data_IF_964841699463
#
_entry.id   IF_964841699463
#
_cell.length_a   1.000
_cell.length_b   1.000
_cell.length_c   1.000
_cell.angle_alpha   90.00
_cell.angle_beta   90.00
_cell.angle_gamma   90.00
#
_symmetry.space_group_name_H-M   'P 1'
#
loop_
_entity.id
_entity.type
_entity.pdbx_description
1 polymer ?
#
# COMPACT_ATOMS: atom_id res chain seq x y z
N UNK A 1 -33.01 35.89 -37.12
CA UNK A 1 -32.45 37.04 -37.76
C UNK A 1 -31.01 36.82 -37.09
N UNK A 2 -30.20 37.18 -38.23
CA UNK A 2 -28.77 37.93 -38.82
C UNK A 2 -27.61 37.50 -37.90
N UNK A 3 -27.04 36.65 -38.26
CA UNK A 3 -25.01 35.73 -38.17
C UNK A 3 -24.69 37.29 -38.50
N UNK A 4 -23.53 37.31 -37.50
CA UNK A 4 -22.26 38.34 -37.73
C UNK A 4 -21.23 37.55 -37.66
N UNK A 5 -20.18 36.92 -38.82
CA UNK A 5 -18.77 37.03 -39.16
C UNK A 5 -18.24 37.88 -38.78
N UNK A 6 -17.02 37.83 -38.49
CA UNK A 6 -16.39 38.86 -38.60
C UNK A 6 -14.75 37.92 -39.35
N UNK A 7 -14.73 38.18 -40.02
CA UNK A 7 -12.76 38.27 -40.92
C UNK A 7 -11.68 38.64 -40.23
N UNK A 8 -10.98 37.98 -40.13
CA UNK A 8 -9.62 38.42 -39.18
C UNK A 8 -8.57 38.61 -40.86
N UNK A 9 -8.46 39.68 -41.43
CA UNK A 9 -6.89 39.71 -42.31
C UNK A 9 -5.75 39.66 -41.97
N UNK A 10 -5.12 38.72 -42.68
CA UNK A 10 -3.41 38.89 -42.40
C UNK A 10 -2.76 40.28 -43.15
N UNK A 11 -2.14 40.54 -42.57
CA UNK A 11 -0.64 41.12 -42.51
C UNK A 11 0.94 41.21 -42.32
N UNK A 12 1.44 40.66 -43.32
CA UNK A 12 3.01 40.29 -42.80
C UNK A 12 3.77 41.33 -42.71
N UNK A 13 5.13 41.48 -42.41
CA UNK A 13 6.25 42.03 -42.98
C UNK A 13 7.07 41.47 -42.34
N UNK A 14 8.28 40.61 -42.99
CA UNK A 14 10.05 41.32 -42.82
C UNK A 14 10.47 41.04 -41.41
N UNK A 15 11.58 40.05 -41.65
CA UNK A 15 12.70 39.80 -41.51
C UNK A 15 13.75 41.01 -41.85
N UNK A 16 15.04 41.60 -41.56
CA UNK A 16 15.86 40.85 -40.81
C UNK A 16 16.89 41.17 -39.93
N UNK A 17 17.47 41.01 -38.64
CA UNK A 17 19.10 41.46 -37.99
C UNK A 17 20.08 39.82 -37.61
N UNK A 18 21.04 39.71 -38.15
CA UNK A 18 21.85 39.29 -38.14
C UNK A 18 22.63 39.98 -37.29
N UNK A 19 22.79 39.39 -35.73
CA UNK A 19 23.92 39.53 -35.00
C UNK A 19 24.97 38.62 -35.34
N UNK A 20 26.28 39.10 -34.76
CA UNK A 20 27.53 37.90 -34.89
C UNK A 20 27.48 37.38 -33.59
N UNK A 21 28.04 35.95 -33.39
CA UNK A 21 28.01 34.94 -32.26
C UNK A 21 29.51 35.55 -31.57
N UNK A 22 29.53 35.68 -30.42
CA UNK A 22 30.73 35.92 -29.76
C UNK A 22 31.13 34.39 -29.18
N UNK A 23 32.45 34.20 -29.29
CA UNK A 23 33.65 33.56 -29.03
C UNK A 23 33.40 32.11 -27.97
N UNK A 24 33.59 31.29 -28.11
CA UNK A 24 33.75 30.46 -27.08
C UNK A 24 34.72 30.10 -26.00
N UNK A 25 34.03 30.41 -24.66
CA UNK A 25 35.45 30.03 -24.11
C UNK A 25 34.79 28.94 -23.15
N UNK A 26 35.92 27.54 -23.06
CA UNK A 26 35.89 26.22 -22.47
C UNK A 26 36.05 26.67 -21.26
N UNK A 27 34.97 26.83 -19.81
CA UNK A 27 35.14 26.35 -19.10
C UNK A 27 34.65 24.84 -18.12
N UNK A 28 34.97 23.67 -18.64
CA UNK A 28 34.63 22.54 -18.16
C UNK A 28 33.94 22.47 -16.74
N UNK A 29 32.49 22.65 -16.80
CA UNK A 29 31.84 21.87 -16.14
C UNK A 29 31.75 20.84 -15.90
N UNK A 30 32.73 19.28 -15.05
CA UNK A 30 32.22 18.31 -14.91
C UNK A 30 30.76 18.60 -14.39
N UNK A 31 29.56 18.42 -14.64
CA UNK A 31 28.23 17.64 -14.23
C UNK A 31 28.90 16.60 -13.51
N UNK A 32 28.65 15.93 -12.39
CA UNK A 32 28.29 15.01 -11.46
C UNK A 32 27.03 14.25 -12.13
N UNK A 33 27.46 13.24 -12.79
CA UNK A 33 26.30 12.60 -13.72
C UNK A 33 25.61 11.80 -12.08
N UNK A 34 24.48 12.27 -11.35
CA UNK A 34 23.89 11.80 -10.45
C UNK A 34 23.43 10.28 -11.06
N UNK A 35 24.34 9.24 -10.59
CA UNK A 35 24.09 7.95 -10.68
C UNK A 35 22.86 7.64 -10.61
N UNK A 36 21.99 6.66 -11.38
CA UNK A 36 20.32 6.32 -11.26
C UNK A 36 20.31 5.58 -9.90
N UNK A 37 20.02 5.91 -8.80
CA UNK A 37 19.36 5.05 -7.74
C UNK A 37 18.70 3.56 -8.20
N UNK A 38 19.65 2.60 -8.02
CA UNK A 38 19.52 1.66 -8.01
C UNK A 38 17.74 1.16 -7.52
N UNK A 39 16.98 0.68 -8.73
CA UNK A 39 15.89 0.96 -8.69
C UNK A 39 15.41 -0.78 -7.61
N UNK A 40 14.99 -0.55 -6.47
CA UNK A 40 14.87 -1.45 -5.39
C UNK A 40 13.92 -3.04 -6.29
N UNK A 41 14.36 -3.90 -6.40
CA UNK A 41 13.36 -4.97 -6.29
C UNK A 41 12.71 -5.14 -6.08
N UNK A 42 11.26 -5.12 -6.29
CA UNK A 42 10.22 -6.03 -5.75
C UNK A 42 9.97 -7.47 -5.63
N UNK A 43 9.54 -7.54 -4.74
CA UNK A 43 8.88 -8.72 -4.87
C UNK A 43 8.35 -9.79 -5.84
N UNK A 44 7.07 -8.95 -6.57
CA UNK A 44 6.60 -9.23 -7.86
C UNK A 44 7.86 -9.45 -8.88
N UNK A 45 7.18 -10.96 -9.15
CA UNK A 45 7.67 -11.51 -10.62
C UNK A 45 8.69 -12.61 -9.98
N UNK A 46 9.65 -12.66 -8.89
CA UNK A 46 10.67 -13.44 -8.28
C UNK A 46 9.98 -14.74 -7.50
N UNK A 47 10.88 -15.52 -7.69
CA UNK A 47 10.58 -16.41 -6.46
C UNK A 47 11.58 -16.04 -5.69
N UNK A 48 10.85 -16.23 -4.43
CA UNK A 48 10.66 -15.48 -2.97
C UNK A 48 10.14 -16.72 -2.45
N UNK A 49 11.34 -17.25 -1.27
CA UNK A 49 11.10 -18.05 -0.15
C UNK A 49 10.33 -17.43 1.13
N UNK A 50 9.46 -18.44 1.61
CA UNK A 50 8.75 -17.81 2.83
C UNK A 50 9.58 -17.19 3.65
N UNK A 51 9.83 -15.96 4.37
CA UNK A 51 10.47 -14.89 5.19
C UNK A 51 10.32 -15.63 6.86
N UNK A 52 11.21 -16.69 7.08
CA UNK A 52 11.31 -17.33 8.54
C UNK A 52 10.97 -16.71 9.84
N UNK A 53 10.39 -15.47 9.78
CA UNK A 53 9.54 -14.55 11.05
C UNK A 53 9.45 -13.62 10.34
N UNK A 54 8.04 -12.99 10.88
CA UNK A 54 7.72 -11.77 10.14
C UNK A 54 8.64 -10.72 10.52
N UNK A 55 9.51 -10.48 11.52
CA UNK A 55 10.30 -9.22 11.67
C UNK A 55 11.55 -9.07 10.36
N UNK A 56 11.91 -10.54 9.78
CA UNK A 56 12.40 -10.71 8.38
C UNK A 56 11.79 -10.61 7.17
N UNK A 57 10.69 -10.83 7.28
CA UNK A 57 9.59 -10.20 5.62
C UNK A 57 9.75 -8.63 5.32
N UNK A 58 9.63 -8.69 4.38
CA UNK A 58 10.13 -7.61 3.54
C UNK A 58 8.81 -6.93 2.68
N UNK A 59 8.18 -6.09 2.66
CA UNK A 59 7.06 -5.58 2.84
C UNK A 59 7.37 -4.58 1.74
N UNK A 60 6.67 -4.63 0.76
CA UNK A 60 6.94 -3.40 -0.35
C UNK A 60 5.98 -2.38 -0.65
N UNK A 61 6.18 -1.25 -1.42
CA UNK A 61 5.12 -0.54 -1.35
C UNK A 61 5.36 -0.22 -3.26
N UNK A 62 3.79 0.21 -3.82
CA UNK A 62 3.95 0.37 -5.16
C UNK A 62 3.55 2.09 -5.01
N UNK A 63 3.79 2.71 -5.90
CA UNK A 63 2.91 4.32 -6.39
C UNK A 63 1.29 4.14 -6.56
N UNK A 64 0.31 4.32 -5.57
CA UNK A 64 -0.84 4.43 -6.05
C UNK A 64 -1.18 5.23 -7.23
N UNK A 65 -1.24 4.67 -8.58
CA UNK A 65 -1.77 5.79 -9.78
C UNK A 65 -3.36 6.55 -9.62
N UNK A 66 -4.02 6.23 -8.32
CA UNK A 66 -4.94 7.33 -8.24
C UNK A 66 -4.86 8.29 -6.95
N UNK A 67 -3.90 8.50 -6.71
CA UNK A 67 -3.59 9.29 -5.63
C UNK A 67 -4.66 10.54 -5.57
N UNK A 68 -4.96 10.71 -6.26
CA UNK A 68 -6.14 12.19 -6.27
C UNK A 68 -7.36 12.06 -5.85
N UNK A 69 -7.61 10.26 -6.14
CA UNK A 69 -9.00 9.59 -5.51
C UNK A 69 -9.12 9.14 -4.36
N UNK A 70 -10.04 9.68 -3.44
CA UNK A 70 -10.50 8.39 -2.43
C UNK A 70 -11.18 7.29 -2.28
N UNK A 71 -10.94 5.90 -2.28
CA UNK A 71 -11.24 4.63 -2.59
C UNK A 71 -10.91 3.64 -1.17
N UNK A 72 -11.41 2.78 -1.01
CA UNK A 72 -11.31 1.53 0.12
C UNK A 72 -10.49 0.25 -0.71
N UNK A 73 -9.32 -0.11 -0.78
CA UNK A 73 -8.76 -0.94 -0.84
C UNK A 73 -8.80 -2.00 0.22
N UNK A 74 -9.18 -3.46 0.16
CA UNK A 74 -9.58 -4.26 1.22
C UNK A 74 -8.56 -5.61 0.54
N UNK A 75 -8.11 -6.10 1.72
CA UNK A 75 -7.43 -7.75 1.60
C UNK A 75 -7.81 -8.52 2.63
N UNK A 76 -8.37 -9.65 2.00
CA UNK A 76 -8.73 -10.28 3.15
C UNK A 76 -8.14 -11.82 3.21
N UNK A 77 -7.52 -12.06 4.50
CA UNK A 77 -6.92 -13.61 4.68
C UNK A 77 -7.43 -14.44 5.45
N UNK A 78 -8.65 -15.45 5.10
CA UNK A 78 -8.95 -16.63 5.82
C UNK A 78 -8.68 -17.63 5.93
N UNK A 79 -7.60 -17.67 6.28
CA UNK A 79 -6.21 -18.90 6.14
C UNK A 79 -5.61 -18.49 7.27
N UNK A 80 -5.69 -17.15 8.21
CA UNK A 80 -4.50 -16.61 8.45
C UNK A 80 -3.93 -17.73 9.89
N UNK A 81 -2.88 -17.75 9.73
CA UNK A 81 -2.16 -19.36 10.85
C UNK A 81 -0.97 -18.55 11.40
N UNK A 82 -0.98 -18.73 13.06
CA UNK A 82 0.28 -18.08 13.83
C UNK A 82 0.32 -19.38 14.90
N UNK A 83 1.08 -19.22 15.91
CA UNK A 83 1.28 -20.34 16.82
C UNK A 83 1.41 -19.34 17.97
N UNK A 84 0.39 -20.43 19.25
CA UNK A 84 0.60 -19.94 20.71
C UNK A 84 1.90 -19.98 21.05
N UNK A 85 2.18 -18.55 22.03
CA UNK A 85 3.45 -18.49 22.16
C UNK A 85 3.71 -19.07 23.20
N UNK A 86 2.82 -19.77 24.25
CA UNK A 86 2.98 -20.46 25.32
C UNK A 86 2.93 -22.09 25.05
N UNK A 87 1.81 -22.58 23.90
CA UNK A 87 2.06 -24.21 23.86
C UNK A 87 2.21 -24.59 22.55
N UNK A 88 2.49 -23.86 22.14
CA UNK A 88 2.97 -24.00 20.39
C UNK A 88 1.83 -24.54 19.80
N UNK A 89 0.74 -24.45 19.77
CA UNK A 89 -0.55 -25.03 19.52
C UNK A 89 -0.73 -24.50 17.77
N UNK A 90 -1.57 -24.58 16.74
CA UNK A 90 -1.83 -23.82 15.51
C UNK A 90 -3.04 -22.74 16.04
N UNK A 91 -2.85 -21.27 15.84
CA UNK A 91 -4.39 -20.55 16.15
C UNK A 91 -4.54 -20.15 14.62
N UNK A 92 -5.98 -19.85 14.30
CA UNK A 92 -6.06 -19.67 13.22
C UNK A 92 -7.15 -18.32 13.03
N UNK A 93 -6.70 -17.61 12.29
CA UNK A 93 -8.01 -16.06 11.68
C UNK A 93 -8.15 -15.86 10.44
N UNK A 94 -9.29 -15.17 10.39
CA UNK A 94 -9.94 -14.54 9.23
C UNK A 94 -9.48 -13.06 9.13
N UNK A 95 -8.44 -12.84 8.61
CA UNK A 95 -7.74 -11.27 8.98
C UNK A 95 -8.78 -10.36 8.10
N UNK A 96 -9.40 -9.24 7.89
CA UNK A 96 -9.81 -8.20 7.09
C UNK A 96 -8.86 -6.95 7.35
N UNK A 97 -8.21 -6.48 6.27
CA UNK A 97 -7.76 -5.18 5.89
C UNK A 97 -8.24 -4.24 5.21
N UNK A 98 -8.52 -3.11 5.75
CA UNK A 98 -9.19 -2.02 4.51
C UNK A 98 -8.52 -1.17 5.07
N UNK A 99 -8.09 0.05 3.96
CA UNK A 99 -7.25 1.21 3.58
C UNK A 99 -7.76 1.86 2.98
N UNK A 100 -7.91 3.22 3.28
CA UNK A 100 -7.91 4.43 1.70
C UNK A 100 -6.33 4.72 1.80
N UNK A 101 -6.02 4.45 -0.01
CA UNK A 101 -4.57 5.30 0.02
C UNK A 101 -4.29 6.02 -0.03
N UNK A 102 -2.75 6.75 0.17
CA UNK A 102 -2.64 8.06 0.08
C UNK A 102 -2.01 7.57 -1.56
N UNK A 103 -0.40 8.12 -1.05
CA UNK A 103 1.00 7.97 -2.06
C UNK A 103 0.56 7.04 -2.83
N UNK A 104 0.80 5.49 -1.93
CA UNK A 104 1.28 4.27 -2.07
C UNK A 104 0.21 3.26 -1.15
N UNK A 105 0.48 2.24 -2.45
CA UNK A 105 -0.39 0.80 -2.01
C UNK A 105 0.38 -0.10 -1.45
N UNK A 106 0.33 -1.00 -0.97
CA UNK A 106 0.70 -2.07 -0.34
C UNK A 106 1.10 -3.20 -1.54
N UNK A 107 2.26 -3.85 -2.14
CA UNK A 107 2.40 -5.30 -2.90
C UNK A 107 1.77 -6.14 -2.43
N UNK A 108 1.30 -7.03 -3.25
CA UNK A 108 0.53 -7.89 -2.67
C UNK A 108 0.90 -9.45 -1.97
N UNK A 109 1.67 -9.51 -3.57
CA UNK A 109 2.95 -10.51 -3.33
C UNK A 109 3.82 -10.39 -1.88
N UNK A 110 4.31 -9.09 -1.64
CA UNK A 110 5.26 -8.84 0.02
C UNK A 110 4.12 -9.13 0.92
N UNK A 111 2.95 -8.23 0.68
CA UNK A 111 1.79 -8.61 1.95
C UNK A 111 1.78 -10.02 2.11
N UNK A 112 1.51 -11.41 1.09
CA UNK A 112 0.75 -12.46 1.25
C UNK A 112 2.30 -12.93 1.91
N UNK A 113 3.68 -12.90 1.46
CA UNK A 113 4.76 -13.52 2.34
C UNK A 113 5.13 -12.90 4.09
N UNK A 114 4.79 -11.63 3.97
CA UNK A 114 4.72 -11.45 5.07
C UNK A 114 3.51 -12.09 6.24
N UNK A 115 2.32 -12.22 6.12
CA UNK A 115 1.59 -13.18 6.57
C UNK A 115 1.70 -14.43 6.51
N UNK A 116 2.05 -14.69 5.63
CA UNK A 116 2.76 -16.71 5.73
C UNK A 116 3.97 -16.68 6.24
N UNK A 117 4.27 -15.41 7.09
CA UNK A 117 5.58 -15.23 8.10
C UNK A 117 5.28 -16.10 9.26
N UNK A 118 4.02 -15.55 9.69
CA UNK A 118 3.68 -15.87 11.03
C UNK A 118 3.31 -17.39 11.26
N UNK A 119 3.36 -18.11 10.53
CA UNK A 119 2.45 -19.71 10.21
C UNK A 119 3.40 -20.39 11.64
N UNK A 120 4.37 -20.26 11.55
CA UNK A 120 5.58 -20.93 12.43
C UNK A 120 6.13 -19.90 13.47
N UNK A 121 5.65 -18.75 13.64
CA UNK A 121 5.56 -18.25 14.81
C UNK A 121 4.78 -17.37 15.85
N UNK A 122 5.62 -17.71 16.89
CA UNK A 122 4.23 -17.69 18.10
C UNK A 122 4.13 -15.67 18.54
N UNK A 123 3.50 -15.82 18.73
CA UNK A 123 2.40 -14.54 18.45
C UNK A 123 0.75 -14.20 19.42
N UNK A 124 0.28 -13.59 20.62
CA UNK A 124 -0.82 -13.38 21.30
C UNK A 124 -1.54 -12.95 19.88
N UNK A 125 -2.74 -12.98 20.45
CA UNK A 125 -3.95 -12.49 19.08
C UNK A 125 -4.27 -11.16 18.77
N UNK A 126 -3.90 -10.89 19.80
CA UNK A 126 -4.52 -8.92 19.80
C UNK A 126 -2.69 -8.51 19.60
N UNK A 127 -1.78 -8.74 19.67
CA UNK A 127 -0.70 -8.31 19.35
C UNK A 127 -0.46 -8.53 17.99
N UNK A 128 -0.92 -10.05 17.30
CA UNK A 128 -0.50 -9.93 16.07
C UNK A 128 -1.23 -9.11 15.38
N UNK A 129 -2.51 -9.13 15.27
CA UNK A 129 -3.44 -8.02 14.91
C UNK A 129 -2.96 -6.80 14.90
N UNK A 130 -2.64 -6.10 15.97
CA UNK A 130 -2.55 -4.91 16.03
C UNK A 130 -1.18 -4.92 15.53
N UNK A 131 -0.21 -5.16 15.48
CA UNK A 131 1.31 -5.59 14.84
C UNK A 131 1.11 -5.42 13.46
N UNK A 132 0.64 -6.26 13.07
CA UNK A 132 0.45 -6.01 11.14
C UNK A 132 -0.72 -4.85 11.03
N UNK A 133 -1.68 -4.16 11.58
CA UNK A 133 -1.98 -3.16 11.44
C UNK A 133 -1.04 -2.36 11.32
N UNK A 134 0.01 -1.64 13.20
CA UNK A 134 0.94 -0.70 12.65
C UNK A 134 1.64 -0.61 11.40
N UNK A 135 2.60 -1.95 11.43
CA UNK A 135 3.99 -2.27 10.09
C UNK A 135 2.58 -1.95 8.87
N UNK A 136 1.27 -2.21 8.42
CA UNK A 136 1.34 -1.64 7.52
C UNK A 136 0.88 -0.25 7.02
N UNK A 137 0.24 0.47 8.50
CA UNK A 137 0.16 1.89 8.28
C UNK A 137 1.38 2.81 8.02
N UNK A 138 2.22 2.39 8.94
CA UNK A 138 3.93 2.93 9.13
C UNK A 138 4.98 2.87 7.54
N UNK A 139 4.27 1.68 7.02
CA UNK A 139 4.70 1.63 5.43
C UNK A 139 3.70 2.34 4.29
N UNK A 140 2.95 2.22 4.67
CA UNK A 140 2.02 2.93 3.74
C UNK A 140 1.37 4.73 3.35
N UNK A 141 1.33 4.90 4.82
CA UNK A 141 1.48 6.21 5.47
C UNK A 141 -0.45 6.49 4.50
N UNK A 142 -1.21 5.85 4.84
CA UNK A 142 -2.58 6.08 3.89
C UNK A 142 -3.41 6.78 4.91
N UNK A 143 -4.05 7.76 4.01
CA UNK A 143 -5.54 8.28 4.76
C UNK A 143 -6.02 7.83 6.00
N UNK A 144 -6.47 6.44 6.05
CA UNK A 144 -7.26 5.47 6.88
C UNK A 144 -6.72 4.27 6.78
N UNK A 145 -6.52 3.16 8.16
CA UNK A 145 -6.51 2.05 7.90
C UNK A 145 -7.37 1.49 9.08
N UNK A 146 -7.72 0.23 8.75
CA UNK A 146 -8.17 -0.62 10.00
C UNK A 146 -8.16 -2.46 9.54
N UNK A 147 -7.81 -2.79 10.36
CA UNK A 147 -7.80 -4.13 10.78
C UNK A 147 -8.52 -5.04 11.56
N UNK A 148 -9.54 -6.17 11.35
CA UNK A 148 -10.19 -6.98 11.82
C UNK A 148 -9.17 -8.00 11.97
N UNK A 149 -8.93 -8.78 13.12
CA UNK A 149 -8.72 -10.74 13.29
C UNK A 149 -9.50 -11.12 13.76
N UNK A 150 -10.51 -11.96 13.10
CA UNK A 150 -11.41 -12.73 13.64
C UNK A 150 -10.79 -14.15 14.20
N UNK A 151 -10.65 -14.73 15.07
CA UNK A 151 -9.61 -15.50 15.59
C UNK A 151 -10.53 -16.94 15.92
N UNK A 152 -10.53 -17.81 15.85
CA UNK A 152 -11.06 -19.07 15.93
C UNK A 152 -10.94 -19.28 17.35
N UNK A 153 -12.05 -19.87 18.28
CA UNK A 153 -11.83 -20.55 19.35
C UNK A 153 -10.68 -20.82 20.04
N UNK A 154 -10.29 -20.92 21.21
CA UNK A 154 -9.40 -21.52 22.26
C UNK A 154 -9.98 -21.75 22.97
N UNK A 155 -10.27 -23.11 23.63
CA UNK A 155 -11.08 -22.98 24.65
C UNK A 155 -12.33 -22.57 24.73
N UNK A 156 -13.01 -22.58 23.62
CA UNK A 156 -14.71 -22.73 23.42
C UNK A 156 -14.65 -20.84 22.99
N UNK A 157 -13.65 -20.45 23.14
CA UNK A 157 -13.79 -18.64 23.13
C UNK A 157 -13.28 -18.57 22.30
N UNK A 158 -13.95 -17.66 20.90
CA UNK A 158 -13.48 -17.14 20.06
C UNK A 158 -13.05 -15.51 20.54
N UNK A 159 -12.15 -14.44 19.48
CA UNK A 159 -11.39 -13.44 20.10
C UNK A 159 -11.50 -12.80 18.63
N UNK A 160 -11.93 -11.63 18.99
CA UNK A 160 -12.14 -10.92 17.56
C UNK A 160 -11.36 -9.39 18.03
N UNK A 161 -10.23 -9.51 17.35
CA UNK A 161 -9.23 -7.68 17.81
C UNK A 161 -9.40 -6.95 16.50
N UNK A 162 -9.64 -5.82 17.19
CA UNK A 162 -9.92 -4.84 16.12
C UNK A 162 -9.32 -3.66 16.33
N UNK A 163 -8.40 -3.22 15.52
CA UNK A 163 -7.46 -1.92 15.36
C UNK A 163 -8.12 -0.92 14.07
N UNK A 164 -7.43 0.15 14.34
CA UNK A 164 -7.72 1.23 13.40
C UNK A 164 -6.73 2.43 13.22
N UNK A 165 -6.14 3.29 12.62
CA UNK A 165 -5.51 4.69 12.70
C UNK A 165 -5.70 5.49 11.14
N UNK A 166 -5.69 6.95 11.57
CA UNK A 166 -5.72 7.66 10.42
C UNK A 166 -7.08 8.59 10.52
N UNK A 167 -7.35 8.99 9.56
CA UNK A 167 -8.36 9.83 9.60
C UNK A 167 -9.38 9.56 8.23
N UNK A 168 -10.91 8.72 8.86
CA UNK A 168 -11.69 8.39 7.56
C UNK A 168 -12.09 9.71 6.16
N UNK A 169 -12.23 9.49 5.34
CA UNK A 169 -12.66 10.86 4.62
C UNK A 169 -13.82 10.67 4.39
N UNK A 170 -14.62 11.84 4.37
CA UNK A 170 -15.99 11.93 4.50
C UNK A 170 -17.20 11.06 3.73
N UNK A 171 -16.05 11.46 2.26
CA UNK A 171 -16.72 10.54 1.28
C UNK A 171 -16.69 9.30 0.37
N UNK A 172 -15.80 8.75 1.42
CA UNK A 172 -15.45 6.98 1.34
C UNK A 172 -16.99 5.92 1.92
N UNK A 173 -17.16 5.00 1.38
CA UNK A 173 -17.93 3.76 1.67
C UNK A 173 -17.19 2.88 2.06
N UNK A 174 -16.93 2.70 3.07
CA UNK A 174 -16.37 1.43 3.80
C UNK A 174 -17.21 0.00 4.28
N UNK A 175 -17.12 -0.76 3.32
CA UNK A 175 -18.44 -2.04 3.71
C UNK A 175 -17.98 -2.56 4.50
N UNK A 176 -18.85 -3.35 5.35
CA UNK A 176 -18.72 -4.28 6.12
C UNK A 176 -17.83 -5.44 6.03
N UNK A 177 -17.09 -5.44 7.14
CA UNK A 177 -15.95 -6.84 6.87
C UNK A 177 -16.47 -8.05 6.42
N UNK A 178 -17.93 -8.61 6.56
CA UNK A 178 -18.63 -9.32 6.38
C UNK A 178 -17.99 -10.71 6.94
N UNK A 179 -17.04 -10.76 8.01
CA UNK A 179 -17.28 -12.57 8.86
C UNK A 179 -18.12 -12.56 9.71
N UNK A 180 -18.39 -13.80 9.32
CA UNK A 180 -20.17 -13.89 10.36
C UNK A 180 -19.24 -14.29 11.95
N UNK A 181 -20.09 -13.78 12.97
CA UNK A 181 -19.84 -13.82 14.18
C UNK A 181 -19.60 -15.61 14.74
N UNK A 182 -18.86 -15.99 14.65
CA UNK A 182 -18.63 -17.43 15.43
C UNK A 182 -19.50 -17.96 15.77
N UNK A 183 -20.60 -19.15 16.02
CA UNK A 183 -21.58 -19.65 16.23
C UNK A 183 -21.47 -21.13 17.30
N UNK A 184 -20.18 -21.46 17.12
CA UNK A 184 -20.53 -23.03 17.05
C UNK A 184 -20.15 -24.03 16.25
N UNK A 185 -20.68 -25.11 16.74
CA UNK A 185 -21.21 -26.47 15.84
C UNK A 185 -23.13 -25.53 16.17
N UNK A 186 -23.07 -24.92 15.22
CA UNK A 186 -24.99 -24.66 14.97
C UNK A 186 -25.70 -25.28 13.88
#
# INVERSE_FOLDING_TARGET
>A
MRTKRIRVESDGIDNPLVMPRPDRASTGAQTKRKMPMARKRLQLGQRSPIPASPDKAVLDRVPNPHAGTNYVARFTAPEFTTLCPITGQPDFAHLVIDYVPARFLVESKSLKLYLNSFRNHGTFHEDCTVAIGMRLFALLRPKWLRIGGYWYPRGGMPIDVFWQAGRLPKDVWVPDQGVAPYRGRG
#
